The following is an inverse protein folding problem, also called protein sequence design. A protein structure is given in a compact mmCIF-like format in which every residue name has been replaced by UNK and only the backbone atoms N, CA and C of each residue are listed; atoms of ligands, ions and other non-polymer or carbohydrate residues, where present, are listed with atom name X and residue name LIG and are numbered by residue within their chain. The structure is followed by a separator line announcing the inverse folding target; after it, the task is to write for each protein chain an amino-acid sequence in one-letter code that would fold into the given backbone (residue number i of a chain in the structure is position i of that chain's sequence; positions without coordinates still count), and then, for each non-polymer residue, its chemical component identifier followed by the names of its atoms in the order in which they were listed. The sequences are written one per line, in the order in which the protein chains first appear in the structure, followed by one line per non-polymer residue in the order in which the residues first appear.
data_IF_817093918350
#
_entry.id   IF_817093918350
#
_cell.length_a   1.000
_cell.length_b   1.000
_cell.length_c   1.000
_cell.angle_alpha   90.00
_cell.angle_beta   90.00
_cell.angle_gamma   90.00
#
_symmetry.space_group_name_H-M   'P 1'
#
loop_
_entity.id
_entity.type
_entity.pdbx_description
1 polymer ?
#
# COMPACT_ATOMS: atom_id res chain seq x y z
N UNK A 1 -20.29 -6.47 2.20
CA UNK A 1 -18.72 -6.92 1.89
C UNK A 1 -17.73 -6.23 1.34
N UNK A 2 -16.91 -6.02 1.90
CA UNK A 2 -16.00 -4.86 0.90
C UNK A 2 -15.01 -6.00 0.59
N UNK A 3 -15.10 -6.23 -0.84
CA UNK A 3 -14.49 -6.71 -1.84
C UNK A 3 -13.11 -6.92 -1.57
N UNK A 4 -12.43 -7.32 -1.17
CA UNK A 4 -10.55 -7.24 -0.11
C UNK A 4 -9.67 -7.22 -1.47
N UNK A 5 -10.01 -7.31 -2.55
CA UNK A 5 -8.98 -7.36 -3.93
C UNK A 5 -9.08 -5.99 -4.29
N UNK A 6 -10.36 -5.04 -3.97
CA UNK A 6 -10.36 -3.89 -4.75
C UNK A 6 -9.73 -2.54 -4.25
N UNK A 7 -8.94 -2.05 -5.31
CA UNK A 7 -8.11 -1.34 -5.07
C UNK A 7 -8.64 0.56 -4.25
N UNK A 8 -8.71 0.75 -3.24
CA UNK A 8 -9.70 1.20 -2.26
C UNK A 8 -8.31 2.92 -1.59
N UNK A 9 -7.25 2.22 -1.72
CA UNK A 9 -6.19 3.07 -1.01
C UNK A 9 -5.53 3.73 -1.38
N UNK A 10 -5.28 5.00 -1.14
CA UNK A 10 -4.06 5.74 -2.37
C UNK A 10 -2.74 5.82 -1.27
N UNK A 11 -1.72 5.74 -1.88
CA UNK A 11 -0.14 5.55 -1.58
C UNK A 11 0.03 6.93 0.10
N UNK A 12 -0.98 7.78 -0.39
CA UNK A 12 -0.31 8.64 0.79
C UNK A 12 -1.19 8.66 1.76
N UNK A 13 -2.42 7.98 1.51
CA UNK A 13 -3.21 7.94 2.83
C UNK A 13 -2.42 6.44 3.68
N UNK A 14 -2.27 5.57 2.85
CA UNK A 14 -1.19 4.40 3.35
C UNK A 14 -0.50 4.64 3.88
N UNK A 15 0.62 5.71 3.53
CA UNK A 15 2.06 5.79 4.20
C UNK A 15 1.55 7.09 5.69
N UNK A 16 0.41 8.08 5.88
CA UNK A 16 0.10 8.17 7.11
C UNK A 16 -0.36 7.10 7.94
N UNK A 17 -1.42 6.34 7.65
CA UNK A 17 -1.94 5.36 8.50
C UNK A 17 -1.56 4.49 8.85
N UNK A 18 0.27 3.93 8.26
CA UNK A 18 1.14 3.40 8.73
C UNK A 18 2.57 4.26 9.60
N UNK A 19 2.50 5.14 9.56
CA UNK A 19 3.30 6.14 9.85
C UNK A 19 4.51 6.10 9.17
N UNK A 20 4.99 5.64 7.91
CA UNK A 20 5.88 5.50 7.35
C UNK A 20 5.96 6.92 5.57
N UNK A 21 6.92 6.87 5.42
CA UNK A 21 7.31 7.85 4.48
C UNK A 21 6.72 7.32 2.92
N UNK A 22 6.00 7.84 1.94
CA UNK A 22 5.46 7.52 0.75
C UNK A 22 6.71 6.80 0.02
N UNK A 23 7.82 7.25 -0.23
CA UNK A 23 8.68 6.43 -0.75
C UNK A 23 8.93 5.27 0.03
N UNK A 24 9.26 5.02 0.91
CA UNK A 24 9.27 3.79 1.57
C UNK A 24 8.25 2.81 1.24
N UNK A 25 7.18 2.74 0.96
CA UNK A 25 6.07 1.90 -0.02
C UNK A 25 6.45 1.77 -1.39
N UNK A 26 6.69 2.97 -2.07
CA UNK A 26 7.31 2.65 -3.38
C UNK A 26 8.87 1.76 -3.41
N UNK A 27 9.51 1.86 -2.60
CA UNK A 27 10.79 0.94 -2.09
C UNK A 27 9.98 -0.17 -2.24
N UNK A 28 9.30 -0.64 -1.32
CA UNK A 28 8.61 -1.98 -1.05
C UNK A 28 7.99 -2.47 -2.07
N UNK A 29 7.29 -2.13 -2.88
CA UNK A 29 6.39 -1.88 -4.29
C UNK A 29 7.81 -2.46 -5.60
N UNK A 30 8.81 -1.76 -5.33
CA UNK A 30 9.78 -1.75 -6.53
C UNK A 30 10.68 -3.09 -6.27
N UNK A 31 10.86 -3.67 -4.64
CA UNK A 31 10.89 -4.65 -3.96
C UNK A 31 10.41 -6.16 -4.34
N UNK A 32 9.06 -6.10 -4.75
CA UNK A 32 7.71 -7.00 -5.62
C UNK A 32 7.19 -7.26 -3.77
N UNK A 33 7.69 -6.92 -2.63
CA UNK A 33 6.96 -7.31 -1.47
C UNK A 33 5.45 -6.39 -1.17
N UNK A 34 5.24 -5.52 -2.36
CA UNK A 34 3.97 -5.18 -2.39
C UNK A 34 3.19 -4.89 -3.84
N UNK A 35 2.19 -4.70 -4.27
CA UNK A 35 1.76 -4.39 -5.25
C UNK A 35 0.75 -3.57 -5.47
N UNK A 36 0.47 -1.90 -6.20
CA UNK A 36 -0.53 -1.40 -6.52
C UNK A 36 -1.29 -1.57 -7.69
N UNK A 37 -2.41 -1.50 -7.74
CA UNK A 37 -3.23 -1.22 -8.60
C UNK A 37 -2.83 0.44 -9.72
N UNK A 38 -2.42 0.93 -10.62
CA UNK A 38 -3.03 2.15 -11.06
C UNK A 38 -4.62 2.32 -11.58
N UNK A 39 -4.81 3.77 -11.19
CA UNK A 39 -5.73 4.17 -11.59
C UNK A 39 -5.84 4.85 -12.98
N UNK A 40 -6.81 5.16 -13.75
CA UNK A 40 -6.61 6.21 -14.90
C UNK A 40 -6.06 7.17 -15.01
N UNK A 41 -5.84 7.87 -13.51
CA UNK A 41 -5.18 9.34 -13.28
C UNK A 41 -3.85 8.71 -12.66
N UNK A 42 -2.78 7.45 -13.12
CA UNK A 42 -1.60 7.18 -12.61
C UNK A 42 -1.64 7.18 -10.80
N UNK A 43 -2.54 6.91 -10.59
CA UNK A 43 -2.74 6.93 -8.93
C UNK A 43 -2.42 5.64 -8.34
N UNK A 44 -1.12 5.45 -7.68
CA UNK A 44 -1.29 3.64 -7.50
C UNK A 44 -2.91 3.97 -6.46
N UNK A 45 -3.11 2.98 -6.49
CA UNK A 45 -4.01 2.34 -5.29
C UNK A 45 -3.49 0.83 -4.81
N UNK A 46 -3.89 0.67 -3.55
CA UNK A 46 -3.68 -0.71 -2.83
C UNK A 46 -5.19 -1.03 -1.93
N UNK A 47 -5.28 -2.06 -2.54
CA UNK A 47 -6.43 -2.82 -1.97
C UNK A 47 -6.02 -3.15 -0.67
N UNK A 48 -7.12 -3.73 0.22
CA UNK A 48 -7.13 -4.27 1.42
C UNK A 48 -6.31 -5.20 2.21
N UNK A 49 -5.82 -6.01 0.80
CA UNK A 49 -5.03 -7.35 1.00
C UNK A 49 -3.67 -6.32 0.92
N UNK A 50 -3.13 -5.76 0.63
CA UNK A 50 -2.13 -4.82 -0.06
C UNK A 50 -1.95 -4.22 1.56
N UNK A 51 -2.83 -3.35 1.88
CA UNK A 51 -2.48 -2.67 3.18
C UNK A 51 -2.38 -3.60 4.34
N UNK A 52 -3.07 -4.96 4.45
CA UNK A 52 -2.96 -5.90 5.66
C UNK A 52 -1.53 -6.16 5.44
N UNK A 53 -0.39 -6.14 4.08
CA UNK A 53 0.92 -6.69 4.06
C UNK A 53 1.64 -5.63 4.54
N UNK A 54 1.60 -4.48 3.90
CA UNK A 54 2.33 -3.07 4.51
C UNK A 54 2.12 -2.85 5.77
N UNK A 55 1.41 -3.27 6.39
CA UNK A 55 1.23 -3.27 8.18
C UNK A 55 1.88 -4.12 8.73
N UNK A 56 2.11 -5.48 8.09
CA UNK A 56 2.61 -6.37 8.49
C UNK A 56 4.32 -6.30 8.28
N UNK A 57 4.44 -5.69 7.38
CA UNK A 57 5.85 -5.49 7.23
C UNK A 57 6.63 -4.49 8.04
N UNK A 58 5.44 -3.24 7.86
CA UNK A 58 6.46 -2.13 9.07
C UNK A 58 5.87 -2.74 10.33
N UNK A 59 5.29 -3.49 11.03
CA UNK A 59 5.09 -3.89 12.15
C UNK A 59 6.82 -4.69 12.47
N UNK A 60 7.19 -5.76 11.41
CA UNK A 60 8.05 -6.65 11.93
C UNK A 60 9.56 -5.88 11.53
N UNK A 61 9.70 -4.54 10.97
CA UNK A 61 10.52 -3.62 10.81
C UNK A 61 10.89 -2.79 11.78
N UNK A 62 9.99 -2.54 12.16
CA UNK A 62 9.99 -1.43 13.91
C UNK A 62 10.66 -2.24 15.04
#
# INVERSE_FOLDING_TARGET
MIDEKKPVYMIGIVAKLVGVHPQTLRFYEKEGLITSARTEGQTRLYSEREFRKIRKIVYLTK
#
